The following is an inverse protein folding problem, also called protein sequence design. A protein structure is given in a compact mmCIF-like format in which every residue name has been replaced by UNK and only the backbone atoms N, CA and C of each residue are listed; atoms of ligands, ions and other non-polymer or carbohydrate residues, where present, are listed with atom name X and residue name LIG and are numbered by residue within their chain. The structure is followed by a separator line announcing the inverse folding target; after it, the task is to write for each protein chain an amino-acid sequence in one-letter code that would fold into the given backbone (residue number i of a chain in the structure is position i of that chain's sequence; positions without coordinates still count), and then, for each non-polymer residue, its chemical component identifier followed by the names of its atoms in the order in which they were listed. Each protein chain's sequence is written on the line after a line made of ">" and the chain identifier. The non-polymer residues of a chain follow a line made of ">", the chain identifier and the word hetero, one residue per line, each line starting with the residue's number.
data_IF_860314718374
#
_entry.id   IF_860314718374
#
_cell.length_a   1.000
_cell.length_b   1.000
_cell.length_c   1.000
_cell.angle_alpha   90.00
_cell.angle_beta   90.00
_cell.angle_gamma   90.00
#
_symmetry.space_group_name_H-M   'P 1'
#
loop_
_entity.id
_entity.type
_entity.pdbx_description
1 polymer ?
#
# COMPACT_ATOMS: atom_id res chain seq x y z
N UNK A 1 -24.00 8.53 -8.23
CA UNK A 1 -22.82 7.68 -8.97
C UNK A 1 -21.66 8.17 -10.00
N UNK A 2 -20.78 8.15 -9.40
CA UNK A 2 -19.25 8.72 -10.47
C UNK A 2 -19.17 7.63 -10.88
N UNK A 3 -19.56 7.19 -12.35
CA UNK A 3 -18.94 5.95 -12.98
C UNK A 3 -17.48 6.29 -13.21
N UNK A 4 -16.93 4.79 -12.88
CA UNK A 4 -15.73 4.50 -12.40
C UNK A 4 -14.62 4.67 -14.10
N UNK A 5 -15.05 5.38 -14.80
CA UNK A 5 -14.68 6.02 -16.09
C UNK A 5 -13.82 7.23 -16.61
N UNK A 6 -14.00 7.73 -15.14
CA UNK A 6 -14.30 9.93 -15.12
C UNK A 6 -12.51 9.98 -14.82
N UNK A 7 -11.96 9.08 -13.89
CA UNK A 7 -10.81 9.23 -13.55
C UNK A 7 -9.70 8.76 -14.92
N UNK A 8 -9.61 8.24 -15.27
CA UNK A 8 -8.89 7.61 -16.40
C UNK A 8 -9.19 9.02 -17.82
N UNK A 9 -7.69 10.19 -16.94
CA UNK A 9 -7.35 10.84 -18.05
C UNK A 9 -6.51 10.49 -19.46
N UNK A 10 -7.31 10.45 -20.75
CA UNK A 10 -6.69 10.40 -21.51
C UNK A 10 -5.51 10.86 -22.23
N UNK A 11 -3.98 10.21 -21.69
CA UNK A 11 -2.85 10.77 -22.73
C UNK A 11 -2.65 9.95 -23.89
N UNK A 12 -2.16 10.48 -25.28
CA UNK A 12 -2.10 9.75 -26.42
C UNK A 12 -0.61 8.69 -25.60
N UNK A 13 -0.04 7.51 -26.14
CA UNK A 13 0.97 7.29 -26.62
C UNK A 13 0.60 5.92 -25.04
N UNK A 14 1.04 4.88 -25.75
CA UNK A 14 1.79 3.48 -25.46
C UNK A 14 1.27 3.33 -23.88
N UNK A 15 0.78 2.12 -23.70
CA UNK A 15 1.05 0.67 -22.88
C UNK A 15 1.26 1.16 -21.15
N UNK A 16 1.35 2.17 -20.91
CA UNK A 16 2.04 2.63 -19.72
C UNK A 16 0.66 3.07 -18.62
N UNK A 17 -0.18 2.82 -19.58
CA UNK A 17 -1.12 4.05 -17.78
C UNK A 17 -2.23 2.82 -16.93
N UNK A 18 -1.12 1.65 -16.58
CA UNK A 18 -1.78 0.35 -15.62
C UNK A 18 -1.25 0.35 -14.25
N UNK A 19 0.41 0.87 -14.14
CA UNK A 19 0.38 1.54 -12.85
C UNK A 19 0.41 3.15 -12.62
N UNK A 20 -0.37 3.63 -11.88
CA UNK A 20 -0.54 4.95 -11.28
C UNK A 20 0.35 5.28 -10.48
N UNK A 21 1.66 5.68 -10.93
CA UNK A 21 2.93 6.26 -10.79
C UNK A 21 4.15 5.60 -10.16
N UNK A 22 5.09 4.71 -10.22
CA UNK A 22 5.83 4.07 -9.66
C UNK A 22 6.91 4.59 -8.76
N UNK A 23 6.70 5.86 -8.15
CA UNK A 23 7.77 6.93 -7.27
C UNK A 23 7.46 6.38 -5.89
N UNK A 24 8.80 6.89 -4.90
CA UNK A 24 8.67 6.48 -3.49
C UNK A 24 7.32 7.34 -2.75
N UNK A 25 6.83 6.28 -2.01
CA UNK A 25 6.24 7.59 -1.22
C UNK A 25 6.33 8.88 -0.69
N UNK A 26 7.58 9.03 -0.35
CA UNK A 26 8.22 10.49 0.18
C UNK A 26 8.08 11.24 -0.74
N UNK A 27 7.99 11.06 -2.07
CA UNK A 27 7.89 12.12 -3.42
C UNK A 27 6.21 12.34 -3.59
N UNK A 28 5.55 11.27 -3.34
CA UNK A 28 3.64 11.35 -3.77
C UNK A 28 3.64 11.83 -2.89
N UNK A 29 3.69 11.89 -1.44
CA UNK A 29 2.93 12.24 -0.44
C UNK A 29 3.91 12.17 1.02
N UNK A 30 4.73 12.60 0.93
CA UNK A 30 5.55 13.82 1.70
C UNK A 30 5.24 13.40 3.16
N UNK A 31 3.88 14.23 3.35
CA UNK A 31 3.48 14.08 5.22
C UNK A 31 2.83 12.79 5.25
N UNK A 32 2.43 12.00 4.61
CA UNK A 32 1.86 10.72 5.51
C UNK A 32 3.41 9.96 5.46
N UNK A 33 4.73 10.07 4.46
CA UNK A 33 5.79 9.67 4.82
C UNK A 33 6.08 10.30 6.44
N UNK A 34 6.28 11.35 6.56
CA UNK A 34 6.83 11.82 7.42
C UNK A 34 6.12 11.13 9.08
N UNK A 35 4.89 10.94 8.83
CA UNK A 35 3.93 10.68 9.50
C UNK A 35 4.25 9.09 9.92
N UNK A 36 4.62 8.42 9.06
CA UNK A 36 5.25 7.19 9.37
C UNK A 36 6.40 6.56 9.87
N UNK A 37 7.01 8.07 9.46
CA UNK A 37 8.42 8.29 10.15
C UNK A 37 8.79 8.34 11.61
N UNK A 38 7.74 9.24 11.95
CA UNK A 38 7.49 9.58 13.13
C UNK A 38 6.96 8.38 14.16
N UNK A 39 6.00 7.77 13.62
CA UNK A 39 5.42 6.35 14.13
C UNK A 39 6.38 5.27 14.56
N UNK A 40 7.49 5.35 13.36
CA UNK A 40 8.32 3.97 13.51
C UNK A 40 9.34 4.94 14.88
N UNK A 41 9.70 5.87 14.46
CA UNK A 41 10.70 6.32 15.33
C UNK A 41 10.11 6.61 17.29
N UNK A 42 8.80 6.24 17.02
CA UNK A 42 8.04 6.39 18.58
C UNK A 42 8.13 4.89 18.95
N UNK A 43 7.87 3.87 17.98
CA UNK A 43 7.46 2.16 18.64
C UNK A 43 9.12 2.29 18.67
N UNK A 44 10.10 2.33 18.59
CA UNK A 44 11.44 2.53 18.43
C UNK A 44 12.25 2.85 20.17
N UNK A 45 11.63 3.74 20.21
CA UNK A 45 11.99 4.24 21.43
C UNK A 45 10.99 3.98 23.04
N UNK A 46 9.88 3.51 22.45
CA UNK A 46 8.94 3.34 23.48
C UNK A 46 8.65 2.35 24.16
N UNK A 47 8.36 1.63 25.18
CA UNK A 47 8.42 0.24 25.70
C UNK A 47 7.09 -0.23 25.40
N UNK A 48 7.03 -0.74 24.54
CA UNK A 48 5.55 -1.12 24.39
C UNK A 48 4.98 -2.63 25.21
N UNK A 49 3.90 -2.12 25.91
CA UNK A 49 3.73 -3.15 27.51
C UNK A 49 2.53 -4.00 26.90
N UNK A 50 1.86 -3.36 26.04
CA UNK A 50 1.12 -3.62 25.22
C UNK A 50 0.02 -5.67 25.08
N UNK A 51 0.10 -6.48 25.69
CA UNK A 51 0.46 -7.62 25.55
C UNK A 51 -0.30 -8.68 24.06
N UNK A 52 -1.22 -7.76 23.27
CA UNK A 52 -2.23 -8.15 22.88
C UNK A 52 -1.47 -7.73 20.99
N UNK A 53 -0.27 -6.85 21.24
CA UNK A 53 0.36 -5.84 20.20
C UNK A 53 1.92 -6.60 20.13
N UNK A 54 2.41 -6.47 18.56
CA UNK A 54 3.15 -7.30 18.47
C UNK A 54 4.29 -6.38 17.27
N UNK A 55 5.48 -6.26 17.03
CA UNK A 55 6.18 -6.15 15.70
C UNK A 55 6.49 -7.06 14.67
N UNK A 56 5.97 -7.05 13.51
CA UNK A 56 5.60 -8.03 12.69
C UNK A 56 7.00 -8.17 12.31
N UNK A 57 7.28 -9.35 11.20
CA UNK A 57 9.00 -9.30 10.36
C UNK A 57 8.85 -8.40 9.25
N UNK A 58 9.86 -8.50 8.62
CA UNK A 58 10.01 -7.70 7.67
C UNK A 58 9.39 -8.28 6.13
N UNK A 59 9.16 -9.35 6.42
CA UNK A 59 9.03 -10.64 5.23
C UNK A 59 7.38 -10.26 5.15
N UNK A 60 6.57 -10.28 6.38
CA UNK A 60 5.26 -10.12 6.34
C UNK A 60 5.09 -9.09 5.68
N UNK A 61 5.85 -7.71 5.81
CA UNK A 61 5.47 -6.25 5.34
C UNK A 61 5.25 -5.82 4.12
N UNK A 62 6.44 -6.83 3.61
CA UNK A 62 6.76 -6.80 1.93
C UNK A 62 5.93 -7.56 1.12
N UNK A 63 4.94 -8.84 2.09
CA UNK A 63 4.00 -9.51 1.38
C UNK A 63 2.69 -8.63 0.78
N UNK A 64 2.24 -7.44 2.14
CA UNK A 64 1.16 -6.76 2.24
C UNK A 64 1.29 -5.60 1.12
N UNK A 65 2.52 -4.78 1.11
CA UNK A 65 3.33 -4.29 0.24
C UNK A 65 2.76 -4.79 -1.23
N UNK A 66 2.29 -5.92 -1.42
CA UNK A 66 3.00 -6.58 -2.78
C UNK A 66 1.76 -6.27 -3.92
N UNK A 67 1.68 -6.76 -4.77
CA UNK A 67 0.92 -6.50 -6.09
C UNK A 67 -0.64 -7.37 -5.55
N UNK A 68 -0.63 -8.74 -4.74
CA UNK A 68 -1.54 -8.93 -4.41
C UNK A 68 -2.87 -8.38 -3.71
N UNK A 69 -2.79 -6.85 -3.49
CA UNK A 69 -4.04 -6.13 -3.17
C UNK A 69 -4.70 -5.85 -4.29
N UNK A 70 -4.22 -5.82 -5.50
CA UNK A 70 -5.27 -5.66 -6.88
C UNK A 70 -5.82 -6.47 -7.22
N UNK A 71 -6.16 -7.97 -6.74
CA UNK A 71 -6.53 -8.82 -7.26
C UNK A 71 -8.28 -9.20 -6.41
N UNK A 72 -8.89 -9.05 -6.73
CA UNK A 72 -10.56 -9.74 -6.74
C UNK A 72 -10.32 -11.15 -6.61
N UNK A 73 -10.71 -12.05 -5.59
CA UNK A 73 -10.61 -13.06 -5.67
C UNK A 73 -11.41 -14.05 -5.14
N UNK A 74 -12.78 -13.63 -5.02
CA UNK A 74 -13.98 -14.58 -4.55
C UNK A 74 -13.99 -16.09 -5.08
N UNK A 75 -14.92 -16.46 -4.44
CA UNK A 75 -14.24 -18.04 -4.25
C UNK A 75 -13.57 -18.68 -3.44
N UNK A 76 -13.24 -20.16 -3.74
CA UNK A 76 -11.98 -20.90 -2.96
C UNK A 76 -11.02 -21.16 -3.96
N UNK A 77 -10.05 -21.22 -3.69
CA UNK A 77 -8.75 -21.65 -4.27
C UNK A 77 -9.05 -22.94 -5.22
N UNK A 78 -8.77 -22.45 -6.46
CA UNK A 78 -9.27 -23.99 -7.76
C UNK A 78 -10.61 -24.23 -7.29
N UNK A 79 -11.91 -23.52 -7.04
CA UNK A 79 -13.04 -23.58 -6.96
C UNK A 79 -13.53 -22.54 -8.23
N UNK A 80 -13.45 -23.32 -9.04
CA UNK A 80 -13.71 -22.04 -10.29
C UNK A 80 -15.61 -22.06 -10.65
#
# INVERSE_FOLDING_TARGET
>A
MAKFGDVVQRRPGGLSCLFQYDGPLSEVDPEVANIIKKEKSRQNRGLELIASENFTSRAVMQALGSCMTNKYSEGRPAAR
#
